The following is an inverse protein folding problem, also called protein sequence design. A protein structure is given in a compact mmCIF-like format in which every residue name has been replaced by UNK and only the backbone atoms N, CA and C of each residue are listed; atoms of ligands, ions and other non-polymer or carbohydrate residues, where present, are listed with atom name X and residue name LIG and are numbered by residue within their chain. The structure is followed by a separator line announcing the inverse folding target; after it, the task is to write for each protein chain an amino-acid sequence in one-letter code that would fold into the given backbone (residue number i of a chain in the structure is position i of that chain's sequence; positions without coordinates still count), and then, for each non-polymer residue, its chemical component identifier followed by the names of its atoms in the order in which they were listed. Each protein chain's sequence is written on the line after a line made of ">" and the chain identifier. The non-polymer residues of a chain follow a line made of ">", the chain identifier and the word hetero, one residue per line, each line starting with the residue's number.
data_IF_639289826287
#
_entry.id   IF_639289826287
#
_cell.length_a   1.000
_cell.length_b   1.000
_cell.length_c   1.000
_cell.angle_alpha   90.00
_cell.angle_beta   90.00
_cell.angle_gamma   90.00
#
_symmetry.space_group_name_H-M   'P 1'
#
loop_
_entity.id
_entity.type
_entity.pdbx_description
1 polymer ?
#
# COMPACT_ATOMS: atom_id res chain seq x y z
N UNK A 1 -11.68 -34.28 -10.25
CA UNK A 1 -12.57 -35.60 -9.47
C UNK A 1 -12.29 -35.06 -8.40
N UNK A 2 -13.08 -34.37 -7.95
CA UNK A 2 -13.63 -33.91 -6.39
C UNK A 2 -14.21 -34.32 -6.08
N UNK A 3 -13.46 -35.53 -4.52
CA UNK A 3 -14.31 -36.69 -4.23
C UNK A 3 -15.06 -35.31 -3.01
N UNK A 4 -16.34 -35.64 -3.04
CA UNK A 4 -16.88 -34.65 -2.36
C UNK A 4 -17.33 -35.41 -0.58
N UNK A 5 -15.69 -34.85 0.16
CA UNK A 5 -15.76 -35.26 1.50
C UNK A 5 -16.76 -35.40 2.07
N UNK A 6 -18.22 -35.75 2.05
CA UNK A 6 -18.99 -35.89 3.35
C UNK A 6 -19.49 -36.11 4.42
N UNK A 7 -17.85 -36.01 5.19
CA UNK A 7 -17.45 -35.84 6.67
C UNK A 7 -18.30 -34.70 7.32
N UNK A 8 -18.98 -35.36 8.02
CA UNK A 8 -19.10 -34.03 9.07
C UNK A 8 -18.05 -33.78 9.77
N UNK A 9 -18.21 -32.82 10.51
CA UNK A 9 -16.92 -32.10 10.84
C UNK A 9 -17.13 -31.78 11.89
N UNK A 10 -16.29 -32.05 13.48
CA UNK A 10 -16.31 -31.76 14.80
C UNK A 10 -16.38 -30.46 14.66
N UNK A 11 -17.35 -29.57 15.56
CA UNK A 11 -17.46 -27.97 15.70
C UNK A 11 -16.11 -28.00 16.64
N UNK A 12 -15.33 -26.75 16.70
CA UNK A 12 -14.83 -26.52 17.76
C UNK A 12 -14.88 -25.09 18.61
N UNK A 13 -14.30 -24.82 19.67
CA UNK A 13 -14.77 -24.07 20.64
C UNK A 13 -14.52 -22.41 19.73
N UNK A 14 -13.53 -22.18 19.06
CA UNK A 14 -13.60 -20.93 18.63
C UNK A 14 -14.26 -21.03 17.40
N UNK A 15 -14.47 -21.82 16.19
CA UNK A 15 -15.71 -21.34 15.23
C UNK A 15 -17.20 -21.22 16.51
N UNK A 16 -17.71 -22.19 16.89
CA UNK A 16 -18.73 -21.80 17.85
C UNK A 16 -18.80 -20.16 18.41
N UNK A 17 -17.68 -19.90 19.25
CA UNK A 17 -17.48 -18.28 19.59
C UNK A 17 -17.32 -17.39 18.70
N UNK A 18 -17.20 -17.15 17.00
CA UNK A 18 -17.43 -16.92 15.99
C UNK A 18 -18.92 -16.85 15.94
N UNK A 19 -19.53 -17.94 16.06
CA UNK A 19 -21.04 -17.94 15.22
C UNK A 19 -21.89 -17.15 16.44
N UNK A 20 -21.28 -17.21 17.74
CA UNK A 20 -22.04 -16.50 18.63
C UNK A 20 -21.93 -15.18 19.04
N UNK A 21 -20.73 -14.77 18.17
CA UNK A 21 -20.12 -13.20 17.91
C UNK A 21 -21.04 -12.94 16.93
N UNK A 22 -20.99 -13.31 15.98
CA UNK A 22 -21.36 -13.22 14.65
C UNK A 22 -22.81 -13.04 14.66
N UNK A 23 -23.82 -13.70 15.15
CA UNK A 23 -25.06 -13.27 15.95
C UNK A 23 -25.71 -12.58 16.87
N UNK A 24 -24.77 -12.42 17.53
CA UNK A 24 -24.65 -11.34 18.84
C UNK A 24 -24.56 -9.98 18.04
N UNK A 25 -23.39 -9.58 17.06
CA UNK A 25 -23.38 -8.01 16.51
C UNK A 25 -24.72 -7.86 15.70
N UNK A 26 -25.15 -8.51 15.27
CA UNK A 26 -26.43 -8.21 15.09
C UNK A 26 -27.97 -8.63 15.42
N UNK A 27 -27.52 -8.80 16.85
CA UNK A 27 -28.85 -8.44 17.98
C UNK A 27 -29.61 -9.37 17.37
N UNK A 28 -29.38 -10.72 16.31
CA UNK A 28 -30.25 -12.04 16.34
C UNK A 28 -30.19 -12.31 17.14
N UNK A 29 -32.32 -13.03 17.84
CA UNK A 29 -32.30 -14.30 18.72
C UNK A 29 -32.12 -15.43 17.56
N UNK A 30 -32.16 -16.94 18.57
CA UNK A 30 -32.39 -18.17 17.86
C UNK A 30 -33.48 -18.08 16.86
N UNK A 31 -34.60 -17.80 17.30
CA UNK A 31 -35.89 -17.71 16.79
C UNK A 31 -36.04 -17.31 15.16
N UNK A 32 -35.36 -15.90 15.52
CA UNK A 32 -35.59 -15.13 14.30
C UNK A 32 -34.31 -15.85 13.26
N UNK A 33 -33.30 -16.93 13.65
CA UNK A 33 -32.50 -17.17 12.24
C UNK A 33 -32.81 -18.38 12.12
N UNK A 34 -34.14 -19.04 13.22
CA UNK A 34 -34.86 -20.42 12.66
C UNK A 34 -35.96 -20.02 12.09
N UNK A 35 -36.60 -18.61 11.91
CA UNK A 35 -37.47 -18.52 11.43
C UNK A 35 -37.10 -18.14 9.48
N UNK A 36 -35.94 -17.81 9.56
CA UNK A 36 -35.58 -17.64 8.59
C UNK A 36 -34.88 -18.67 7.86
N UNK A 37 -35.34 -20.03 7.86
CA UNK A 37 -34.88 -21.23 7.66
C UNK A 37 -33.21 -21.30 7.66
N UNK A 38 -33.15 -20.71 9.08
CA UNK A 38 -31.60 -21.41 10.06
C UNK A 38 -31.91 -22.65 10.46
N UNK A 39 -31.13 -23.31 11.34
CA UNK A 39 -30.61 -24.10 12.10
C UNK A 39 -31.69 -23.71 13.33
N UNK A 40 -32.42 -24.62 13.78
CA UNK A 40 -33.19 -24.58 15.42
C UNK A 40 -31.94 -24.11 16.01
N UNK A 41 -33.03 -23.34 17.30
CA UNK A 41 -32.14 -23.28 18.86
C UNK A 41 -31.27 -24.36 19.28
N UNK A 42 -31.99 -25.81 19.52
CA UNK A 42 -31.50 -27.11 19.44
C UNK A 42 -30.33 -27.21 18.87
N UNK A 43 -30.01 -27.11 17.62
CA UNK A 43 -29.02 -27.13 17.18
C UNK A 43 -27.52 -26.44 17.15
N UNK A 44 -28.39 -24.96 16.88
CA UNK A 44 -27.33 -23.76 16.59
C UNK A 44 -26.91 -23.38 18.02
N UNK A 45 -27.39 -23.52 19.45
CA UNK A 45 -26.68 -22.94 21.00
C UNK A 45 -25.63 -24.36 21.02
N UNK A 46 -25.92 -25.56 20.35
CA UNK A 46 -24.61 -26.13 21.04
C UNK A 46 -23.64 -25.93 20.37
N UNK A 47 -23.48 -25.33 19.56
CA UNK A 47 -22.44 -25.13 18.26
C UNK A 47 -22.54 -23.97 19.18
N UNK A 48 -22.56 -22.64 19.45
CA UNK A 48 -22.04 -21.44 19.51
C UNK A 48 -21.53 -21.84 20.56
N UNK A 49 -22.33 -22.47 21.85
CA UNK A 49 -21.37 -23.01 23.28
C UNK A 49 -20.25 -23.40 22.84
N UNK A 50 -19.20 -23.84 21.67
CA UNK A 50 -18.39 -24.56 21.34
C UNK A 50 -18.25 -25.96 21.62
N UNK A 51 -19.69 -26.71 21.75
CA UNK A 51 -19.41 -28.03 22.35
C UNK A 51 -18.96 -29.02 21.02
N UNK A 52 -18.18 -30.10 21.61
CA UNK A 52 -17.87 -30.69 20.57
C UNK A 52 -19.16 -31.75 19.97
N UNK A 53 -19.91 -31.19 18.87
CA UNK A 53 -20.74 -31.55 18.21
C UNK A 53 -20.66 -31.73 16.44
N UNK A 54 -20.83 -32.66 15.86
CA UNK A 54 -20.75 -32.85 14.25
C UNK A 54 -22.10 -32.32 13.66
N UNK A 55 -20.76 -30.98 13.09
CA UNK A 55 -21.93 -30.39 11.92
C UNK A 55 -21.90 -30.75 10.34
N UNK A 56 -23.66 -30.72 10.20
CA UNK A 56 -23.63 -31.35 8.84
C UNK A 56 -23.53 -29.77 7.86
N UNK A 57 -23.51 -30.47 6.42
CA UNK A 57 -23.35 -29.56 5.74
C UNK A 57 -24.55 -28.95 5.20
N UNK A 58 -25.93 -29.30 5.72
CA UNK A 58 -27.30 -28.95 5.70
C UNK A 58 -27.18 -28.19 6.57
N UNK A 59 -26.55 -28.32 8.08
CA UNK A 59 -26.80 -27.24 9.38
C UNK A 59 -26.09 -25.87 8.42
N UNK A 60 -25.04 -26.33 7.88
CA UNK A 60 -24.37 -24.87 7.30
C UNK A 60 -24.91 -24.21 6.24
N UNK A 61 -25.28 -24.79 5.20
CA UNK A 61 -26.15 -24.06 4.06
C UNK A 61 -27.68 -23.38 4.91
N UNK A 62 -27.86 -23.93 5.96
CA UNK A 62 -29.18 -23.05 6.49
C UNK A 62 -28.71 -21.73 7.14
N UNK A 63 -27.50 -22.26 7.88
CA UNK A 63 -27.09 -20.72 8.22
C UNK A 63 -26.71 -19.80 7.20
N UNK A 64 -25.99 -20.46 6.08
CA UNK A 64 -25.69 -19.16 4.69
C UNK A 64 -27.29 -18.67 4.57
N UNK A 65 -27.95 -19.54 4.20
CA UNK A 65 -29.27 -19.02 3.74
C UNK A 65 -29.69 -17.92 4.43
N UNK A 66 -29.89 -18.29 6.07
CA UNK A 66 -30.58 -17.62 7.06
C UNK A 66 -29.84 -16.21 7.25
N UNK A 67 -28.58 -15.80 7.40
CA UNK A 67 -27.63 -15.42 7.71
C UNK A 67 -27.49 -13.78 6.41
N UNK A 68 -28.17 -15.08 5.09
CA UNK A 68 -28.04 -14.00 3.74
C UNK A 68 -29.27 -13.20 3.27
N UNK A 69 -30.52 -13.42 4.03
CA UNK A 69 -31.40 -12.94 4.44
C UNK A 69 -31.87 -11.75 5.45
N UNK A 70 -31.07 -11.94 6.44
CA UNK A 70 -31.37 -11.01 7.97
C UNK A 70 -29.93 -9.85 7.98
N UNK A 71 -28.95 -10.65 7.01
CA UNK A 71 -27.87 -9.48 7.25
C UNK A 71 -28.07 -8.50 6.19
N UNK A 72 -27.87 -7.58 5.65
CA UNK A 72 -27.70 -6.65 4.95
C UNK A 72 -26.46 -6.68 4.03
N UNK A 73 -26.82 -7.04 2.57
CA UNK A 73 -25.37 -7.06 1.80
C UNK A 73 -24.13 -6.16 1.67
N UNK A 74 -24.89 -5.15 2.15
CA UNK A 74 -23.81 -3.72 2.00
C UNK A 74 -22.66 -3.47 3.56
N UNK A 75 -23.60 -4.43 4.47
CA UNK A 75 -23.02 -4.59 5.67
C UNK A 75 -21.61 -5.02 5.78
N UNK A 76 -20.80 -4.09 6.51
CA UNK A 76 -19.05 -4.80 6.42
C UNK A 76 -18.90 -5.96 6.91
N UNK A 77 -19.49 -6.73 8.09
CA UNK A 77 -20.05 -8.02 8.27
C UNK A 77 -21.11 -9.21 7.53
N UNK A 78 -21.09 -8.85 6.02
CA UNK A 78 -22.27 -9.54 5.79
C UNK A 78 -22.12 -11.17 5.87
N UNK A 79 -22.68 -12.13 5.17
CA UNK A 79 -23.08 -13.30 5.14
C UNK A 79 -21.90 -14.10 4.14
N UNK A 80 -20.92 -13.41 3.79
CA UNK A 80 -20.05 -13.79 2.87
C UNK A 80 -18.79 -13.81 3.97
N UNK A 81 -18.70 -12.78 4.98
CA UNK A 81 -17.74 -13.40 5.96
C UNK A 81 -17.92 -14.78 6.77
N UNK A 82 -19.23 -14.92 7.09
CA UNK A 82 -19.38 -16.52 7.43
C UNK A 82 -19.01 -17.55 6.59
N UNK A 83 -19.17 -17.47 5.23
CA UNK A 83 -19.01 -18.13 4.26
C UNK A 83 -17.14 -17.91 4.53
N UNK A 84 -16.70 -17.20 4.50
CA UNK A 84 -15.11 -17.38 4.54
C UNK A 84 -14.78 -17.65 6.41
N UNK A 85 -15.83 -17.66 7.22
CA UNK A 85 -15.12 -18.21 8.03
C UNK A 85 -15.29 -19.98 8.35
N UNK A 86 -16.83 -20.52 7.40
CA UNK A 86 -16.65 -21.42 7.16
C UNK A 86 -15.99 -22.41 7.00
N UNK A 87 -15.16 -21.65 5.48
CA UNK A 87 -14.13 -22.33 4.64
C UNK A 87 -12.75 -22.17 5.46
N UNK A 88 -12.67 -21.42 6.37
CA UNK A 88 -11.11 -21.81 7.64
C UNK A 88 -11.62 -22.85 8.50
N UNK A 89 -12.67 -22.90 8.81
CA UNK A 89 -13.17 -23.96 10.01
C UNK A 89 -12.85 -25.19 8.78
N UNK A 90 -13.55 -25.59 7.66
CA UNK A 90 -13.15 -26.70 6.89
C UNK A 90 -12.12 -26.98 6.83
N UNK A 91 -10.99 -26.42 6.38
CA UNK A 91 -9.77 -26.78 6.07
C UNK A 91 -9.08 -26.26 7.27
N UNK A 92 -8.00 -27.50 7.82
CA UNK A 92 -7.11 -26.95 9.10
C UNK A 92 -5.98 -26.58 8.39
N UNK A 93 -5.64 -25.47 9.01
CA UNK A 93 -4.26 -24.89 8.90
C UNK A 93 -3.40 -25.97 8.29
N UNK A 94 -2.32 -25.55 7.34
CA UNK A 94 -1.90 -26.73 7.15
C UNK A 94 -0.21 -26.71 7.57
N UNK A 95 -0.36 -27.53 8.46
CA UNK A 95 0.83 -27.56 9.28
C UNK A 95 2.08 -28.73 8.72
N UNK A 96 1.62 -28.61 7.06
CA UNK A 96 2.31 -30.05 6.32
C UNK A 96 3.67 -28.98 5.94
N UNK A 97 4.95 -28.79 6.23
CA UNK A 97 6.00 -28.25 6.23
C UNK A 97 6.00 -27.78 3.76
N UNK A 98 5.76 -29.33 3.38
CA UNK A 98 5.77 -29.32 1.93
C UNK A 98 4.85 -27.92 1.29
N UNK A 99 3.60 -27.72 2.05
CA UNK A 99 2.77 -26.79 1.62
C UNK A 99 3.23 -25.45 2.00
N UNK A 100 3.45 -25.22 3.51
CA UNK A 100 4.19 -24.05 3.72
C UNK A 100 5.28 -23.64 2.95
N UNK A 101 6.40 -24.58 2.42
CA UNK A 101 7.49 -24.11 1.27
C UNK A 101 7.05 -24.08 -0.10
N UNK A 102 6.02 -24.84 -0.40
CA UNK A 102 5.47 -24.67 -1.47
C UNK A 102 4.52 -22.99 -1.56
N UNK A 103 4.25 -22.59 -0.92
CA UNK A 103 3.12 -21.31 -0.28
C UNK A 103 4.59 -20.25 -0.19
N UNK A 104 5.87 -20.57 0.26
CA UNK A 104 6.95 -19.51 0.57
C UNK A 104 7.34 -19.22 -0.72
N UNK A 105 7.45 -20.27 -1.87
CA UNK A 105 8.20 -20.48 -2.75
C UNK A 105 7.09 -19.58 -3.84
N UNK A 106 5.58 -20.15 -3.86
CA UNK A 106 4.84 -18.66 -4.62
C UNK A 106 5.02 -17.44 -4.23
N UNK A 107 5.14 -17.15 -2.88
CA UNK A 107 5.16 -15.78 -2.83
C UNK A 107 6.40 -15.47 -2.73
N UNK A 108 7.31 -16.31 -3.17
CA UNK A 108 8.96 -15.59 -3.24
C UNK A 108 9.02 -15.53 -5.12
N UNK A 109 8.42 -15.83 -5.71
CA UNK A 109 8.55 -16.15 -6.86
C UNK A 109 8.11 -15.48 -7.81
N UNK A 110 6.92 -14.51 -7.06
CA UNK A 110 6.17 -13.53 -7.48
C UNK A 110 6.64 -12.29 -8.22
N UNK A 111 6.35 -11.38 -9.24
CA UNK A 111 7.10 -10.90 -10.22
C UNK A 111 5.86 -9.67 -10.27
N UNK A 112 4.98 -9.56 -9.92
CA UNK A 112 3.83 -8.80 -10.48
C UNK A 112 4.00 -7.16 -10.04
N UNK A 113 4.77 -6.87 -11.03
CA UNK A 113 4.85 -5.60 -10.64
C UNK A 113 3.29 -3.87 -10.19
N UNK A 114 2.67 -4.70 -10.48
CA UNK A 114 1.41 -4.20 -10.54
C UNK A 114 0.35 -4.73 -9.30
N UNK A 115 0.75 -5.45 -8.69
CA UNK A 115 -0.03 -6.22 -7.25
C UNK A 115 0.96 -6.67 -6.32
N UNK A 116 0.29 -6.67 -5.04
CA UNK A 116 1.13 -7.51 -3.83
C UNK A 116 0.94 -8.69 -4.05
N UNK A 117 1.45 -9.91 -3.57
CA UNK A 117 0.81 -11.17 -3.53
C UNK A 117 0.64 -11.36 -2.07
N UNK A 118 -0.91 -12.08 -1.42
CA UNK A 118 -1.31 -11.53 0.02
C UNK A 118 -1.57 -12.69 0.10
N UNK A 119 -1.68 -13.93 -0.85
CA UNK A 119 -1.93 -15.34 -0.24
C UNK A 119 -2.60 -16.35 -1.31
N UNK A 120 -3.04 -17.48 -0.74
CA UNK A 120 -3.64 -18.37 -1.42
C UNK A 120 -5.02 -18.60 -1.04
N UNK A 121 -6.33 -18.88 -1.72
CA UNK A 121 -7.34 -18.91 -0.99
C UNK A 121 -7.22 -20.61 -0.65
N UNK A 122 -8.29 -20.48 0.60
CA UNK A 122 -8.19 -21.79 1.53
C UNK A 122 -8.74 -22.82 0.46
N UNK A 123 -10.29 -22.36 0.06
CA UNK A 123 -11.28 -23.16 -0.51
C UNK A 123 -10.26 -24.29 -1.85
N UNK A 124 -10.03 -23.09 -2.99
CA UNK A 124 -9.42 -23.53 -4.14
C UNK A 124 -8.31 -23.03 -4.73
N UNK A 125 -7.23 -22.64 -3.78
CA UNK A 125 -5.87 -22.23 -3.62
C UNK A 125 -5.37 -21.14 -4.84
N UNK A 126 -6.43 -20.40 -5.32
CA UNK A 126 -6.29 -19.40 -6.56
C UNK A 126 -5.24 -18.18 -5.61
N UNK A 127 -4.40 -17.90 -6.21
CA UNK A 127 -3.63 -16.40 -5.92
C UNK A 127 -4.67 -15.54 -5.42
N UNK A 128 -4.12 -14.67 -4.45
CA UNK A 128 -4.79 -13.25 -4.16
C UNK A 128 -3.72 -12.55 -4.21
N UNK A 129 -3.90 -11.28 -5.06
CA UNK A 129 -3.04 -10.27 -5.12
C UNK A 129 -3.83 -9.79 -5.20
N UNK A 130 -3.76 -8.26 -5.13
CA UNK A 130 -3.93 -6.71 -4.37
C UNK A 130 -3.07 -5.45 -4.69
N UNK A 131 -3.57 -4.34 -4.81
CA UNK A 131 -2.93 -3.33 -4.77
C UNK A 131 -2.64 -2.67 -2.87
N UNK A 132 -3.31 -3.42 -2.23
CA UNK A 132 -3.27 -2.78 -0.99
C UNK A 132 -3.92 -3.81 0.32
N UNK A 133 -3.64 -4.39 1.04
CA UNK A 133 -3.89 -4.45 2.55
C UNK A 133 -4.34 -3.98 3.89
N UNK A 134 -4.97 -3.57 4.41
CA UNK A 134 -5.25 -2.79 5.66
C UNK A 134 -6.05 -3.66 6.73
N UNK A 135 -5.47 -3.45 7.93
CA UNK A 135 -6.25 -3.92 9.14
C UNK A 135 -7.95 -3.10 8.47
N UNK A 136 -8.92 -4.22 9.09
CA UNK A 136 -10.31 -3.97 9.55
C UNK A 136 -10.48 -2.66 10.05
N UNK A 137 -10.80 -1.45 9.84
CA UNK A 137 -11.55 -0.24 10.56
C UNK A 137 -12.92 -0.57 10.76
N UNK A 138 -13.57 -1.15 11.49
CA UNK A 138 -14.63 -1.28 11.53
C UNK A 138 -15.46 -1.71 13.41
N UNK A 139 -16.12 -0.54 13.71
CA UNK A 139 -16.55 -0.42 15.59
C UNK A 139 -16.89 -1.55 15.73
N UNK A 140 -17.58 -2.43 14.84
CA UNK A 140 -17.70 -4.01 15.42
C UNK A 140 -16.93 -5.10 15.46
N UNK A 141 -15.45 -4.85 15.27
CA UNK A 141 -14.59 -5.43 14.95
C UNK A 141 -13.33 -4.87 15.85
N UNK A 142 -12.77 -5.25 17.07
CA UNK A 142 -11.69 -5.42 17.40
C UNK A 142 -10.55 -6.20 17.47
N UNK A 143 -9.60 -5.64 17.07
CA UNK A 143 -8.06 -6.38 16.40
C UNK A 143 -7.40 -6.26 17.93
N UNK A 144 -6.97 -7.13 18.13
CA UNK A 144 -6.10 -7.46 19.64
C UNK A 144 -4.85 -6.80 19.59
N UNK A 145 -4.27 -6.52 20.61
CA UNK A 145 -2.44 -6.35 20.07
C UNK A 145 -1.74 -6.95 19.81
N UNK A 146 -2.15 -8.14 20.39
CA UNK A 146 -0.94 -9.86 19.38
C UNK A 146 -1.19 -9.47 17.88
N UNK A 147 -2.43 -9.35 17.56
CA UNK A 147 -3.03 -9.71 15.74
C UNK A 147 -2.45 -8.20 14.96
N UNK A 148 -2.12 -7.13 15.96
CA UNK A 148 -1.98 -5.67 15.19
C UNK A 148 -0.28 -6.18 14.97
N UNK A 149 0.57 -6.78 16.11
CA UNK A 149 1.80 -6.98 15.89
C UNK A 149 2.01 -8.27 14.89
N UNK A 150 1.69 -9.36 14.90
CA UNK A 150 1.58 -10.27 13.91
C UNK A 150 1.01 -9.18 11.92
N UNK A 151 0.14 -8.43 12.27
CA UNK A 151 -0.07 -7.70 10.96
C UNK A 151 1.03 -6.74 10.29
N UNK A 152 2.33 -6.08 11.17
CA UNK A 152 3.55 -5.01 11.00
C UNK A 152 4.15 -6.38 10.64
N UNK A 153 4.83 -6.96 11.27
CA UNK A 153 5.53 -8.36 10.81
C UNK A 153 4.83 -8.42 9.14
N UNK A 154 3.93 -8.82 8.95
CA UNK A 154 3.26 -9.56 7.52
C UNK A 154 3.39 -8.49 6.46
N UNK A 155 3.33 -6.95 7.31
CA UNK A 155 3.35 -5.84 6.03
C UNK A 155 4.90 -5.62 5.76
N UNK A 156 5.85 -5.93 6.85
CA UNK A 156 7.63 -5.78 6.76
C UNK A 156 7.83 -6.71 6.15
N UNK A 157 7.26 -7.97 6.08
CA UNK A 157 8.01 -8.64 5.10
C UNK A 157 7.57 -8.66 3.65
N UNK A 158 6.45 -8.04 3.36
CA UNK A 158 5.76 -7.75 1.87
C UNK A 158 6.73 -6.21 1.24
N UNK A 159 7.15 -5.35 2.38
CA UNK A 159 8.24 -4.42 1.88
C UNK A 159 9.61 -4.61 1.77
N UNK A 160 10.06 -5.88 2.23
CA UNK A 160 11.09 -6.59 2.19
C UNK A 160 11.51 -7.17 0.70
N UNK A 161 10.45 -7.97 0.65
CA UNK A 161 10.36 -8.62 -0.50
C UNK A 161 10.04 -7.89 -2.10
N UNK A 162 8.61 -6.55 -2.06
CA UNK A 162 8.44 -6.54 -3.09
C UNK A 162 9.37 -5.19 -4.08
N UNK A 163 9.99 -5.30 -5.10
CA UNK A 163 10.59 -4.37 -5.80
C UNK A 163 10.38 -3.16 -6.19
N UNK A 164 9.52 -2.52 -5.44
CA UNK A 164 8.46 -0.90 -5.22
C UNK A 164 9.70 -0.28 -4.33
N UNK A 165 10.08 0.92 -4.66
CA UNK A 165 10.20 1.92 -3.29
C UNK A 165 9.61 1.66 -2.03
N UNK A 166 10.39 1.66 -1.06
CA UNK A 166 9.02 1.54 0.16
C UNK A 166 9.44 2.68 0.65
N UNK A 167 7.88 3.53 1.21
CA UNK A 167 7.69 4.50 1.49
C UNK A 167 7.28 4.76 3.05
N UNK A 168 7.76 4.80 3.92
CA UNK A 168 7.10 5.42 5.06
C UNK A 168 7.05 6.59 5.76
N UNK A 169 5.78 7.26 5.95
CA UNK A 169 4.78 8.52 6.90
C UNK A 169 6.14 8.93 7.76
N UNK A 170 6.36 9.71 7.97
CA UNK A 170 7.38 10.43 8.99
C UNK A 170 6.99 9.88 10.37
N UNK A 171 5.64 10.06 10.57
CA UNK A 171 4.88 9.75 11.70
C UNK A 171 4.68 8.15 12.40
N UNK A 172 4.84 7.15 11.46
CA UNK A 172 4.88 5.80 11.73
C UNK A 172 6.54 5.49 11.36
N UNK A 173 7.59 6.39 11.33
CA UNK A 173 8.85 5.50 10.95
C UNK A 173 9.26 5.15 12.22
N UNK A 174 9.25 5.38 13.65
CA UNK A 174 9.82 4.15 14.69
C UNK A 174 8.96 3.27 15.16
N UNK A 175 7.26 3.13 14.36
CA UNK A 175 6.63 2.06 14.76
C UNK A 175 6.67 0.93 13.50
N UNK A 176 7.27 1.03 12.08
CA UNK A 176 7.45 0.78 11.05
C UNK A 176 8.86 -0.40 11.09
N UNK A 177 9.10 -1.20 11.92
CA UNK A 177 10.44 -1.54 12.12
C UNK A 177 10.27 -2.72 11.22
N UNK A 178 11.90 -2.56 10.39
CA UNK A 178 12.19 -3.69 9.26
C UNK A 178 13.35 -4.30 9.84
N UNK A 179 12.37 -5.41 10.95
CA UNK A 179 13.23 -5.79 12.41
C UNK A 179 14.76 -6.44 11.81
N UNK A 180 15.39 -6.19 10.99
CA UNK A 180 16.76 -6.28 10.77
C UNK A 180 17.27 -5.57 9.51
N UNK A 181 17.88 -4.86 10.10
CA UNK A 181 19.20 -3.85 8.74
C UNK A 181 19.75 -5.16 7.94
N UNK A 182 20.12 -6.22 8.78
CA UNK A 182 20.95 -7.16 8.31
C UNK A 182 19.87 -8.11 7.15
N UNK A 183 18.94 -8.72 7.35
CA UNK A 183 17.71 -9.13 6.04
C UNK A 183 17.19 -7.78 5.38
N UNK A 184 17.11 -7.43 5.57
CA UNK A 184 16.74 -5.75 4.16
C UNK A 184 17.85 -5.77 3.41
N UNK A 185 19.35 -5.61 4.15
CA UNK A 185 20.65 -5.58 3.34
C UNK A 185 20.64 -7.17 2.31
N UNK A 186 20.41 -8.20 3.06
CA UNK A 186 20.68 -9.24 2.30
C UNK A 186 19.69 -9.45 1.18
N UNK A 187 18.22 -8.99 1.23
CA UNK A 187 17.56 -9.06 -0.20
C UNK A 187 17.87 -8.16 -0.98
N UNK A 188 18.16 -6.52 -0.69
CA UNK A 188 18.22 -5.47 -0.82
C UNK A 188 19.33 -4.48 -0.79
N UNK A 189 20.43 -5.33 -0.96
CA UNK A 189 21.70 -4.83 -0.60
C UNK A 189 22.19 -3.49 -0.96
N UNK A 190 21.87 -3.23 -2.28
CA UNK A 190 21.93 -1.68 -2.19
C UNK A 190 20.74 -0.56 -2.01
N UNK A 191 19.79 -1.06 -1.20
CA UNK A 191 18.74 -0.58 -0.48
C UNK A 191 19.32 0.46 0.62
N UNK A 192 19.07 1.77 0.67
CA UNK A 192 19.11 2.55 1.45
C UNK A 192 18.56 2.93 2.18
N UNK A 193 18.00 3.70 3.90
CA UNK A 193 17.31 4.29 4.44
C UNK A 193 17.35 5.64 4.20
N UNK A 194 16.85 6.65 3.57
CA UNK A 194 16.46 7.65 3.05
C UNK A 194 15.35 8.68 3.40
N UNK A 195 15.57 9.83 3.25
CA UNK A 195 14.34 11.02 3.76
C UNK A 195 14.03 11.71 2.71
N UNK A 196 12.99 12.08 2.36
CA UNK A 196 12.39 13.26 1.46
C UNK A 196 11.45 14.30 2.52
N UNK A 197 11.54 15.24 2.74
CA UNK A 197 10.94 16.28 3.46
C UNK A 197 12.03 16.93 4.75
N UNK A 198 11.78 17.31 5.19
CA UNK A 198 12.07 18.50 6.54
C UNK A 198 12.25 17.24 7.20
N UNK A 199 13.50 17.62 8.48
CA UNK A 199 13.65 16.85 9.78
C UNK A 199 14.98 15.87 9.50
N UNK A 200 15.47 15.52 8.54
CA UNK A 200 16.04 14.92 8.39
C UNK A 200 17.90 15.00 8.28
N UNK A 201 18.61 13.90 8.68
CA UNK A 201 20.33 14.09 8.65
C UNK A 201 20.93 14.75 6.88
N UNK A 202 21.50 15.55 6.91
CA UNK A 202 21.54 15.81 5.56
C UNK A 202 22.47 14.81 4.81
N UNK A 203 22.76 13.69 5.09
CA UNK A 203 23.53 12.93 4.45
C UNK A 203 22.66 11.61 3.88
N UNK A 204 21.04 11.76 4.41
CA UNK A 204 19.96 10.57 3.56
C UNK A 204 18.74 11.47 2.50
N UNK A 205 19.06 13.11 2.73
CA UNK A 205 18.01 13.36 2.03
C UNK A 205 18.21 12.74 0.72
N UNK A 206 17.17 12.58 -0.12
CA UNK A 206 16.91 12.64 -1.39
C UNK A 206 16.24 14.14 -2.30
N UNK A 207 16.96 14.28 -2.84
CA UNK A 207 16.50 15.66 -3.77
C UNK A 207 15.33 15.17 -4.68
N UNK A 208 14.32 15.27 -4.68
CA UNK A 208 13.03 14.77 -5.61
C UNK A 208 12.53 15.81 -6.65
N UNK A 209 12.75 15.37 -7.71
CA UNK A 209 12.50 16.12 -8.60
C UNK A 209 11.18 15.67 -9.15
N UNK A 210 9.44 15.93 -8.73
CA UNK A 210 8.29 15.06 -9.00
C UNK A 210 7.77 15.66 -10.92
N UNK A 211 8.66 16.60 -11.32
CA UNK A 211 8.00 16.69 -13.09
C UNK A 211 9.51 16.04 -14.11
N UNK A 212 10.39 15.78 -13.12
CA UNK A 212 11.11 14.75 -13.92
C UNK A 212 10.49 14.03 -15.09
N UNK A 213 11.67 13.68 -16.33
CA UNK A 213 11.13 12.92 -17.61
C UNK A 213 9.91 13.30 -18.15
N UNK A 214 9.35 14.25 -18.27
CA UNK A 214 7.89 14.19 -18.38
C UNK A 214 8.47 14.86 -20.19
N UNK A 215 7.96 13.69 -21.12
CA UNK A 215 8.92 14.22 -22.56
C UNK A 215 7.34 14.38 -23.49
N UNK A 216 6.21 13.99 -23.12
CA UNK A 216 4.85 13.95 -23.50
C UNK A 216 3.95 14.70 -23.02
N UNK A 217 3.36 15.26 -23.63
CA UNK A 217 1.78 16.14 -23.40
C UNK A 217 0.58 14.66 -22.56
N UNK A 218 0.72 13.66 -22.67
CA UNK A 218 0.17 12.79 -22.62
C UNK A 218 0.63 12.34 -20.27
N UNK A 219 2.18 12.36 -20.77
CA UNK A 219 2.97 11.87 -19.75
C UNK A 219 2.62 13.49 -18.48
N UNK A 220 2.64 14.71 -19.32
CA UNK A 220 2.53 15.92 -18.38
C UNK A 220 1.38 16.05 -17.82
N UNK A 221 0.12 15.81 -18.41
CA UNK A 221 -1.32 15.42 -17.82
C UNK A 221 -1.40 14.40 -16.82
N UNK A 222 -0.64 13.30 -17.15
CA UNK A 222 -0.89 12.22 -16.05
C UNK A 222 -0.17 12.43 -14.85
N UNK A 223 1.39 13.47 -14.78
CA UNK A 223 2.24 14.12 -13.91
C UNK A 223 1.16 15.08 -13.28
N UNK A 224 0.34 16.16 -14.07
CA UNK A 224 0.08 17.46 -12.89
C UNK A 224 -0.93 16.50 -12.23
N UNK A 225 -2.01 15.38 -12.91
CA UNK A 225 -3.10 15.13 -12.09
C UNK A 225 -2.48 14.17 -10.56
N UNK A 226 -1.50 13.65 -10.80
CA UNK A 226 -0.41 12.70 -9.86
C UNK A 226 -0.21 14.10 -8.82
N UNK A 227 0.41 14.88 -9.00
CA UNK A 227 0.68 16.55 -8.34
C UNK A 227 -0.53 17.09 -7.44
N UNK A 228 -1.60 16.65 -8.11
CA UNK A 228 -2.68 17.49 -8.11
C UNK A 228 -3.12 19.41 -8.49
N UNK A 229 -3.22 18.98 -9.73
CA UNK A 229 -4.18 19.92 -10.21
C UNK A 229 -5.44 19.80 -10.48
N UNK A 230 -6.56 20.71 -9.88
CA UNK A 230 -7.66 20.23 -10.82
C UNK A 230 -8.19 20.28 -12.03
N UNK A 231 -9.30 19.61 -12.01
CA UNK A 231 -9.58 19.02 -13.93
C UNK A 231 -9.57 20.63 -14.63
N UNK A 232 -9.99 21.57 -14.25
CA UNK A 232 -10.00 22.50 -14.86
C UNK A 232 -8.39 23.34 -15.09
N UNK A 233 -7.42 22.93 -14.07
CA UNK A 233 -5.76 23.71 -14.19
C UNK A 233 -4.93 22.35 -14.61
N UNK A 234 -5.40 21.31 -14.71
CA UNK A 234 -4.41 20.23 -15.44
C UNK A 234 -3.99 20.39 -16.23
N UNK A 235 -4.20 20.84 -17.95
CA UNK A 235 -3.75 21.41 -19.25
C UNK A 235 -2.78 22.40 -18.82
N UNK A 236 -3.25 23.46 -17.43
CA UNK A 236 -2.64 24.70 -17.74
C UNK A 236 -0.93 23.89 -16.77
N UNK A 237 -1.15 23.18 -16.14
CA UNK A 237 0.55 22.70 -15.11
C UNK A 237 0.99 21.88 -16.34
N UNK A 238 0.41 20.94 -16.99
CA UNK A 238 0.68 20.22 -18.19
C UNK A 238 1.81 21.17 -18.56
N UNK A 239 1.32 22.17 -19.79
CA UNK A 239 1.92 23.18 -20.45
C UNK A 239 3.33 23.54 -19.48
N UNK A 240 3.10 23.96 -18.14
CA UNK A 240 4.43 24.31 -17.15
C UNK A 240 5.18 23.01 -17.06
N UNK A 241 4.95 22.03 -16.98
CA UNK A 241 5.95 20.49 -17.29
C UNK A 241 6.65 20.28 -18.10
N UNK A 242 5.74 20.58 -19.21
CA UNK A 242 6.62 20.29 -20.69
C UNK A 242 7.84 21.68 -20.99
N UNK A 243 7.25 22.89 -20.58
CA UNK A 243 8.32 24.06 -20.78
C UNK A 243 9.57 23.79 -19.63
N UNK A 244 8.82 23.60 -18.37
CA UNK A 244 10.49 23.76 -17.32
C UNK A 244 11.11 21.91 -18.07
N UNK A 245 10.95 20.83 -18.22
CA UNK A 245 11.27 19.62 -18.99
C UNK A 245 12.15 20.13 -20.17
N UNK A 246 11.74 20.92 -20.95
CA UNK A 246 12.65 21.51 -22.01
C UNK A 246 13.27 22.72 -22.02
N UNK A 247 13.30 23.14 -21.11
CA UNK A 247 14.38 24.45 -20.36
C UNK A 247 15.22 23.92 -19.19
N UNK A 248 15.01 23.14 -18.75
CA UNK A 248 16.49 22.11 -17.94
C UNK A 248 16.08 20.45 -18.03
N UNK A 249 16.52 19.56 -18.40
CA UNK A 249 16.02 18.55 -18.48
C UNK A 249 16.51 17.81 -17.27
N UNK A 250 17.75 18.04 -17.05
CA UNK A 250 17.79 17.45 -15.81
C UNK A 250 17.25 18.00 -14.45
N UNK A 251 16.97 19.15 -14.00
CA UNK A 251 16.64 19.95 -12.91
C UNK A 251 15.23 20.40 -13.45
N UNK A 252 14.13 20.25 -14.22
CA UNK A 252 13.23 20.96 -14.57
C UNK A 252 12.21 21.79 -13.60
N UNK A 253 12.61 21.52 -11.96
CA UNK A 253 11.83 22.23 -10.97
C UNK A 253 12.07 23.34 -10.59
N UNK A 254 13.69 23.14 -10.78
CA UNK A 254 14.40 24.49 -10.51
C UNK A 254 14.27 25.79 -11.37
N UNK A 255 13.87 25.41 -12.60
CA UNK A 255 13.57 26.56 -13.26
C UNK A 255 12.04 27.20 -13.60
N UNK A 256 11.26 26.25 -12.79
CA UNK A 256 9.82 26.92 -12.91
C UNK A 256 9.73 28.30 -12.81
N UNK A 257 10.23 28.86 -11.57
CA UNK A 257 9.71 30.26 -10.96
C UNK A 257 10.54 31.13 -12.73
N UNK A 258 11.78 30.67 -13.15
CA UNK A 258 12.26 31.53 -14.15
C UNK A 258 11.60 31.65 -15.61
N UNK A 259 10.72 30.58 -15.70
CA UNK A 259 9.12 30.42 -16.69
C UNK A 259 8.57 31.71 -16.66
N UNK A 260 8.50 32.65 -15.75
CA UNK A 260 7.88 33.72 -15.47
C UNK A 260 8.22 34.84 -15.00
N UNK A 261 9.80 34.76 -15.38
CA UNK A 261 10.88 36.26 -15.42
C UNK A 261 11.02 37.19 -16.34
N UNK A 262 10.48 38.55 -15.71
CA UNK A 262 10.30 39.48 -16.86
C UNK A 262 11.78 39.52 -17.55
N UNK A 263 11.94 39.44 -18.74
CA UNK A 263 13.20 39.81 -19.43
C UNK A 263 14.17 38.63 -20.48
N UNK A 264 13.86 37.60 -20.02
CA UNK A 264 14.67 36.97 -20.41
C UNK A 264 14.83 34.76 -21.04
N UNK A 265 13.33 34.63 -20.50
CA UNK A 265 13.11 32.91 -20.42
C UNK A 265 11.65 32.95 -20.81
N UNK A 266 11.08 33.45 -21.28
CA UNK A 266 9.59 33.30 -22.18
C UNK A 266 9.40 32.48 -23.07
N UNK A 267 10.29 32.21 -23.24
CA UNK A 267 10.20 31.40 -25.06
C UNK A 267 9.97 29.96 -24.96
N UNK A 268 9.75 29.18 -23.96
CA UNK A 268 9.23 27.62 -24.28
C UNK A 268 7.72 27.71 -23.77
N UNK A 269 7.56 28.60 -23.03
CA UNK A 269 5.89 28.11 -22.60
C UNK A 269 5.04 29.12 -23.38
N UNK A 270 5.15 29.99 -24.29
CA UNK A 270 4.50 30.89 -24.36
C UNK A 270 4.61 30.30 -26.28
N UNK A 271 5.89 29.37 -26.55
CA UNK A 271 5.59 28.90 -28.06
C UNK A 271 5.03 27.74 -27.71
N UNK A 272 5.20 26.83 -26.63
CA UNK A 272 4.02 25.96 -26.55
C UNK A 272 2.62 26.13 -26.60
N UNK A 273 2.13 27.30 -25.91
CA UNK A 273 0.86 27.68 -25.48
C UNK A 273 0.27 28.17 -27.12
N UNK A 274 1.56 28.60 -28.07
CA UNK A 274 1.42 28.96 -29.43
C UNK A 274 0.56 27.43 -30.14
N UNK A 275 1.81 26.11 -30.05
CA UNK A 275 1.70 25.54 -30.86
C UNK A 275 0.11 24.91 -30.52
N UNK A 276 -0.21 24.97 -29.27
CA UNK A 276 -1.79 24.23 -28.95
C UNK A 276 -2.97 25.23 -29.01
N UNK A 277 -2.93 26.50 -29.65
CA UNK A 277 -4.00 27.35 -29.71
C UNK A 277 -4.02 27.80 -28.10
N UNK A 278 -3.63 27.72 -26.82
CA UNK A 278 -3.70 27.97 -25.91
C UNK A 278 -3.53 29.76 -25.60
N UNK A 279 -4.41 30.33 -25.06
CA UNK A 279 -4.15 31.88 -24.75
C UNK A 279 -2.85 32.00 -23.91
N UNK A 280 -1.82 32.72 -23.96
CA UNK A 280 -0.56 32.59 -22.81
C UNK A 280 -1.09 33.94 -21.46
N UNK A 281 -1.21 33.38 -21.24
CA UNK A 281 -1.59 34.08 -19.45
C UNK A 281 -0.66 33.94 -18.08
N UNK A 282 0.56 34.63 -18.06
CA UNK A 282 1.76 34.15 -17.41
C UNK A 282 0.89 34.80 -15.72
N UNK A 283 -0.05 35.45 -15.45
CA UNK A 283 -0.01 35.59 -14.06
C UNK A 283 -1.14 34.03 -13.93
N UNK A 284 -2.00 33.40 -14.47
CA UNK A 284 -2.96 32.72 -14.63
C UNK A 284 -1.24 31.12 -14.53
N UNK A 285 -0.94 30.72 -15.80
CA UNK A 285 0.39 29.93 -15.48
C UNK A 285 0.83 29.47 -13.56
N UNK A 286 1.33 30.86 -13.42
CA UNK A 286 2.07 31.20 -12.78
C UNK A 286 1.30 30.84 -11.24
N UNK A 287 -0.20 31.41 -11.01
CA UNK A 287 -0.51 30.82 -10.19
C UNK A 287 -1.13 29.03 -9.93
N UNK A 288 -1.51 29.14 -10.74
CA UNK A 288 -1.23 27.50 -11.02
C UNK A 288 -0.51 26.49 -10.64
N UNK A 289 0.65 26.78 -11.38
CA UNK A 289 1.63 26.11 -10.83
C UNK A 289 2.46 26.25 -9.50
N UNK A 290 2.17 27.11 -8.98
CA UNK A 290 2.90 28.02 -7.63
C UNK A 290 1.99 26.97 -6.41
N UNK A 291 0.56 27.13 -7.24
CA UNK A 291 -0.44 25.89 -6.09
C UNK A 291 0.04 24.53 -6.09
N UNK A 292 0.52 24.14 -7.01
CA UNK A 292 0.77 22.93 -7.28
C UNK A 292 1.74 22.09 -6.52
N UNK A 293 3.43 22.94 -7.38
CA UNK A 293 4.75 22.76 -7.31
C UNK A 293 5.33 23.79 -6.05
N UNK A 294 5.01 24.60 -5.48
CA UNK A 294 5.35 25.31 -3.98
C UNK A 294 6.21 24.21 -3.49
N UNK A 295 5.33 23.36 -2.54
CA UNK A 295 5.77 22.58 -1.63
C UNK A 295 7.20 21.67 -2.02
N UNK A 296 6.97 21.15 -3.55
CA UNK A 296 7.80 20.22 -4.09
C UNK A 296 9.15 20.96 -4.65
N UNK A 297 9.09 22.23 -4.86
CA UNK A 297 10.10 23.20 -4.89
C UNK A 297 11.15 23.53 -4.21
N UNK A 298 10.59 24.24 -2.79
CA UNK A 298 10.72 24.69 -1.94
C UNK A 298 11.83 22.65 -1.33
N UNK A 299 11.03 22.07 -0.98
CA UNK A 299 11.69 20.65 -0.31
C UNK A 299 13.05 20.56 -1.59
N UNK A 300 12.88 20.67 -3.31
CA UNK A 300 14.27 20.28 -3.49
C UNK A 300 15.19 20.75 -3.97
N UNK A 301 14.61 22.40 -3.31
CA UNK A 301 16.01 23.22 -3.13
C UNK A 301 16.83 22.80 -1.56
N UNK A 302 15.76 22.83 -0.53
CA UNK A 302 16.34 22.46 0.46
C UNK A 302 17.20 21.18 0.75
N UNK A 303 16.88 20.12 -0.36
CA UNK A 303 17.62 18.75 -0.36
C UNK A 303 18.90 19.03 -0.89
N UNK A 304 18.51 20.23 -2.22
CA UNK A 304 20.18 20.58 -3.14
C UNK A 304 21.30 21.62 -2.85
N UNK A 305 20.70 22.38 -1.47
CA UNK A 305 21.79 23.43 -1.30
C UNK A 305 21.99 23.61 0.22
N UNK A 306 23.09 23.54 0.32
CA UNK A 306 23.68 24.28 1.76
C UNK A 306 24.22 25.57 1.80
N UNK A 307 22.94 26.11 2.38
CA UNK A 307 23.52 27.47 2.74
C UNK A 307 23.70 27.78 4.30
N UNK A 308 25.22 28.87 4.32
CA UNK A 308 25.68 29.52 5.52
C UNK A 308 26.19 30.85 5.43
N UNK A 309 25.66 31.33 6.48
CA UNK A 309 26.09 32.82 6.78
C UNK A 309 27.50 32.68 7.14
N UNK A 310 28.51 32.78 6.59
CA UNK A 310 30.10 32.51 7.10
C UNK A 310 30.91 34.40 6.90
N UNK A 311 31.64 34.28 7.95
CA UNK A 311 32.63 35.61 7.65
C UNK A 311 33.52 35.22 6.30
N UNK A 312 33.37 36.72 5.61
CA UNK A 312 34.29 36.49 4.31
C UNK A 312 35.51 37.21 5.33
N UNK A 313 36.52 36.49 4.08
CA UNK A 313 38.31 37.18 4.46
C UNK A 313 38.90 38.59 5.04
N UNK A 314 37.23 39.12 5.30
CA UNK A 314 37.55 40.05 5.64
C UNK A 314 36.72 40.89 6.95
N UNK A 315 35.85 39.58 7.49
CA UNK A 315 35.11 39.88 8.75
C UNK A 315 33.59 40.01 8.57
N UNK A 316 33.12 40.57 7.25
CA UNK A 316 32.10 40.46 6.66
C UNK A 316 31.11 39.45 6.32
N UNK A 317 29.81 39.21 7.52
CA UNK A 317 29.04 37.98 7.03
C UNK A 317 28.08 38.25 5.91
N UNK A 318 28.84 37.04 5.19
CA UNK A 318 28.36 36.88 3.74
C UNK A 318 27.69 35.78 3.63
N UNK A 319 26.69 35.66 2.71
CA UNK A 319 25.98 34.01 2.11
C UNK A 319 26.34 33.45 1.11
N UNK A 320 26.79 31.91 1.88
CA UNK A 320 27.96 31.01 0.83
C UNK A 320 26.90 30.20 0.42
N UNK A 321 26.33 30.42 -0.66
CA UNK A 321 25.37 29.00 -0.65
C UNK A 321 26.53 27.93 -1.67
N UNK A 322 26.21 26.76 -1.40
CA UNK A 322 26.96 25.90 -2.27
C UNK A 322 25.96 24.31 -2.77
N UNK A 323 25.81 24.26 -3.62
CA UNK A 323 24.98 23.02 -4.30
C UNK A 323 25.53 22.19 -4.27
N UNK A 324 25.04 20.61 -3.10
CA UNK A 324 25.46 19.81 -2.63
C UNK A 324 24.84 18.41 -4.04
N UNK A 325 26.11 18.24 -4.87
CA UNK A 325 25.86 16.70 -5.38
C UNK A 325 25.27 15.66 -5.00
N UNK A 326 24.02 15.68 -4.74
CA UNK A 326 23.78 14.41 -4.40
C UNK A 326 23.69 13.08 -5.02
N UNK A 327 24.24 11.72 -4.65
CA UNK A 327 24.33 10.98 -6.08
C UNK A 327 23.34 10.33 -6.89
N UNK A 328 23.25 10.44 -8.13
CA UNK A 328 22.03 10.06 -9.10
C UNK A 328 21.69 9.02 -8.58
N UNK A 329 20.56 8.38 -7.70
CA UNK A 329 20.67 7.42 -7.43
C UNK A 329 19.66 6.70 -8.47
N UNK A 330 20.48 6.85 -9.60
CA UNK A 330 19.93 5.40 -10.89
C UNK A 330 20.27 4.76 -10.72
N UNK A 331 18.96 3.11 -10.42
CA UNK A 331 19.09 1.90 -10.32
C UNK A 331 18.57 1.30 -9.04
N UNK A 332 18.73 2.64 -8.14
CA UNK A 332 19.17 1.73 -6.73
C UNK A 332 17.41 2.05 -5.71
N UNK A 333 16.37 3.05 -6.14
CA UNK A 333 15.25 3.73 -6.08
C UNK A 333 14.30 2.15 -5.10
N UNK A 334 14.13 1.19 -6.36
CA UNK A 334 13.41 -0.51 -5.99
C UNK A 334 14.18 -0.89 -4.87
N UNK A 335 14.81 -0.64 -4.11
CA UNK A 335 15.54 -1.30 -3.32
C UNK A 335 15.84 -0.78 -2.14
N UNK A 336 15.57 0.98 -2.12
CA UNK A 336 15.51 1.48 -0.85
C UNK A 336 14.37 1.93 0.21
N UNK A 337 14.44 2.48 1.01
CA UNK A 337 13.55 2.55 1.82
C UNK A 337 12.81 4.28 2.14
N UNK A 338 12.42 4.96 1.64
CA UNK A 338 12.01 6.63 2.18
C UNK A 338 11.09 6.33 3.40
N UNK A 339 11.66 7.77 4.26
CA UNK A 339 10.93 8.19 4.89
C UNK A 339 10.25 9.62 4.52
N UNK A 340 9.14 9.81 4.59
CA UNK A 340 8.79 11.39 3.93
C UNK A 340 7.49 11.71 4.76
N UNK A 341 7.08 12.91 4.67
CA UNK A 341 6.20 13.71 5.48
C UNK A 341 5.41 13.94 4.46
N UNK A 342 4.07 13.19 5.09
CA UNK A 342 2.99 13.24 3.72
C UNK A 342 2.19 14.56 4.64
N UNK A 343 2.51 15.01 5.22
CA UNK A 343 1.55 16.51 5.50
C UNK A 343 2.29 17.86 4.59
N UNK A 344 3.11 18.10 4.00
CA UNK A 344 3.76 18.50 2.84
C UNK A 344 3.76 17.87 1.55
N UNK A 345 4.44 16.40 1.48
CA UNK A 345 4.02 15.85 0.11
C UNK A 345 3.24 14.47 0.28
N UNK A 346 1.64 14.87 0.51
CA UNK A 346 0.89 13.95 0.48
C UNK A 346 0.50 12.64 -0.83
N UNK A 347 1.04 13.49 -2.04
CA UNK A 347 1.14 12.56 -3.31
C UNK A 347 2.12 12.02 -3.57
N UNK A 348 2.97 12.36 -2.71
CA UNK A 348 4.39 11.41 -3.43
C UNK A 348 4.08 9.98 -3.90
N UNK A 349 3.67 9.28 -3.22
CA UNK A 349 3.16 7.64 -3.41
C UNK A 349 2.76 8.18 -5.17
N UNK A 350 1.93 8.28 -5.45
CA UNK A 350 1.20 9.19 -6.95
C UNK A 350 1.95 9.53 -7.64
N UNK A 351 2.66 10.64 -7.47
CA UNK A 351 3.92 10.96 -8.02
C UNK A 351 5.08 10.17 -8.80
N UNK A 352 5.59 9.09 -7.92
CA UNK A 352 6.25 8.51 -8.01
C UNK A 352 5.89 7.28 -9.05
N UNK A 353 4.32 7.10 -8.92
CA UNK A 353 3.71 6.01 -9.78
C UNK A 353 3.78 6.32 -11.11
N UNK A 354 3.39 8.09 -11.42
CA UNK A 354 3.26 8.62 -12.48
C UNK A 354 5.17 9.08 -13.11
N UNK A 355 6.00 8.78 -12.83
CA UNK A 355 7.19 8.69 -12.70
C UNK A 355 7.59 6.87 -13.29
N UNK A 356 6.89 6.01 -14.09
CA UNK A 356 7.15 4.52 -13.63
C UNK A 356 7.92 4.08 -12.66
N UNK A 357 8.15 4.43 -10.75
CA UNK A 357 8.61 4.34 -9.99
C UNK A 357 7.52 3.45 -9.33
N UNK A 358 7.13 2.51 -9.07
CA UNK A 358 6.47 2.16 -8.41
C UNK A 358 6.54 2.41 -6.83
N UNK A 359 5.36 2.38 -6.13
CA UNK A 359 6.30 2.76 -4.37
C UNK A 359 4.83 2.19 -3.63
N UNK A 360 5.69 1.78 -2.55
CA UNK A 360 4.93 0.61 -1.28
C UNK A 360 4.27 1.54 -0.25
N UNK A 361 3.60 2.08 -0.25
CA UNK A 361 3.41 3.01 1.53
C UNK A 361 3.10 1.75 2.07
N UNK A 362 3.73 2.12 3.73
CA UNK A 362 3.87 1.30 4.81
C UNK A 362 3.48 2.03 5.59
N UNK A 363 2.37 1.50 6.62
CA UNK A 363 2.11 1.85 8.05
C UNK A 363 1.62 1.15 9.21
N UNK A 364 1.65 0.96 10.05
CA UNK A 364 1.19 0.07 11.21
C UNK A 364 -0.57 -0.63 10.67
N UNK A 365 -1.09 -0.54 9.91
CA UNK A 365 -2.28 -0.73 9.37
C UNK A 365 -2.31 -0.79 8.48
N UNK A 366 -1.64 -0.71 7.73
CA UNK A 366 -1.83 -0.83 6.16
C UNK A 366 -0.54 -1.17 5.67
N UNK A 367 -0.42 -1.42 4.10
CA UNK A 367 0.42 -1.46 3.46
C UNK A 367 -0.51 -1.38 1.53
N UNK A 368 0.31 -0.54 1.07
CA UNK A 368 -0.57 0.07 -0.35
C UNK A 368 0.53 0.44 -1.06
N UNK A 369 0.27 -0.30 -2.68
CA UNK A 369 1.14 -0.18 -3.64
C UNK A 369 0.56 1.26 -4.37
N UNK A 370 1.34 1.59 -4.98
CA UNK A 370 0.82 3.06 -5.81
C UNK A 370 2.05 2.42 -7.32
N UNK A 371 1.41 2.03 -7.93
CA UNK A 371 1.78 2.10 -9.63
C UNK A 371 1.02 2.54 -10.87
N UNK A 372 1.41 2.87 -11.73
CA UNK A 372 0.53 3.05 -13.30
C UNK A 372 -0.31 2.22 -13.49
N UNK A 373 -1.60 3.01 -13.78
CA UNK A 373 -2.78 2.10 -14.06
C UNK A 373 -3.91 2.17 -13.28
N UNK A 374 -5.08 1.79 -12.94
CA UNK A 374 -6.25 1.51 -12.13
C UNK A 374 -5.73 0.78 -11.31
N UNK A 375 -5.71 1.38 -9.75
CA UNK A 375 -5.33 0.97 -8.45
C UNK A 375 -6.89 0.84 -7.85
N UNK A 376 -7.63 -0.48 -8.13
CA UNK A 376 -9.06 -0.96 -7.26
C UNK A 376 -8.42 -1.65 -6.28
N UNK A 377 -7.93 -2.95 -6.17
CA UNK A 377 -7.67 -4.16 -5.48
C UNK A 377 -7.45 -4.15 -3.82
N UNK A 378 -7.78 -3.45 -2.98
CA UNK A 378 -7.89 -3.16 -1.75
C UNK A 378 -8.12 -4.08 -0.75
N UNK A 379 -8.14 -4.65 -0.19
CA UNK A 379 -8.07 -5.65 0.97
C UNK A 379 -8.33 -5.09 2.66
N UNK A 380 -9.46 -5.06 3.27
CA UNK A 380 -9.42 -5.26 4.36
C UNK A 380 -9.49 -6.64 5.07
N UNK A 381 -8.24 -6.37 6.12
CA UNK A 381 -7.83 -7.95 6.95
C UNK A 381 -8.15 -7.99 7.74
N UNK A 382 -9.28 -9.20 8.12
CA UNK A 382 -9.43 -9.52 9.74
C UNK A 382 -8.55 -10.88 10.09
N UNK A 383 -7.34 -10.61 11.06
CA UNK A 383 -6.61 -11.81 11.75
C UNK A 383 -7.62 -12.71 12.13
N UNK A 384 -7.17 -14.41 11.67
CA UNK A 384 -7.19 -15.66 11.80
C UNK A 384 -6.50 -16.35 12.74
N UNK A 385 -6.43 -17.27 12.75
CA UNK A 385 -6.02 -18.22 13.84
C UNK A 385 -5.03 -18.68 12.92
N UNK A 386 -3.36 -18.31 13.25
CA UNK A 386 -2.32 -18.97 12.77
C UNK A 386 -1.61 -17.95 11.64
N UNK A 387 -1.57 -18.71 10.39
CA UNK A 387 -1.24 -18.13 8.97
C UNK A 387 -2.46 -17.62 8.34
N UNK A 388 -3.29 -17.69 9.24
CA UNK A 388 -5.01 -17.36 8.28
C UNK A 388 -4.81 -15.86 8.20
N UNK A 389 -5.85 -15.63 7.33
CA UNK A 389 -6.71 -14.20 7.62
C UNK A 389 -7.80 -14.64 7.04
N UNK A 390 -8.57 -13.64 7.23
CA UNK A 390 -9.86 -13.19 6.13
C UNK A 390 -9.37 -12.14 5.45
N UNK A 391 -9.58 -11.93 4.10
CA UNK A 391 -9.64 -10.51 3.39
C UNK A 391 -10.83 -9.94 2.76
N UNK A 392 -11.31 -9.11 2.75
CA UNK A 392 -12.24 -8.35 2.07
C UNK A 392 -11.97 -7.87 0.95
N UNK A 393 -13.00 -7.80 0.17
CA UNK A 393 -12.80 -7.07 -1.42
C UNK A 393 -13.44 -5.76 -0.94
N UNK A 394 -13.21 -4.88 -2.04
CA UNK A 394 -13.82 -3.23 -2.70
C UNK A 394 -15.69 -3.74 -2.82
N UNK A 395 -16.10 -5.06 -2.81
CA UNK A 395 -17.13 -5.72 -3.56
C UNK A 395 -18.09 -6.01 -2.31
N UNK A 396 -17.37 -6.19 -1.04
CA UNK A 396 -17.50 -6.22 0.03
C UNK A 396 -18.14 -7.84 0.53
N UNK A 397 -17.08 -8.59 -0.24
CA UNK A 397 -17.28 -9.88 -0.55
C UNK A 397 -15.72 -10.32 0.36
N UNK A 398 -15.75 -11.49 1.41
CA UNK A 398 -14.58 -12.19 2.15
C UNK A 398 -14.89 -13.21 1.44
N UNK A 399 -12.88 -13.44 2.19
CA UNK A 399 -12.60 -14.74 1.24
C UNK A 399 -11.63 -14.90 2.43
N UNK A 400 -11.47 -16.11 2.47
CA UNK A 400 -10.27 -16.98 3.35
C UNK A 400 -9.13 -17.52 3.18
N UNK A 401 -7.79 -16.82 3.53
CA UNK A 401 -6.78 -16.99 2.99
C UNK A 401 -5.67 -17.43 3.62
N UNK A 402 -4.60 -18.13 3.10
CA UNK A 402 -3.65 -18.86 4.02
C UNK A 402 -2.39 -17.73 3.39
N UNK A 403 -1.76 -17.24 4.62
CA UNK A 403 -0.89 -16.17 4.29
C UNK A 403 0.99 -16.69 4.16
N UNK A 404 1.87 -16.60 3.79
CA UNK A 404 2.74 -17.16 3.92
C UNK A 404 3.34 -16.47 5.58
N UNK A 405 3.90 -18.08 6.68
CA UNK A 405 4.00 -17.73 7.80
C UNK A 405 5.63 -16.73 8.10
N UNK A 406 6.25 -16.99 7.23
CA UNK A 406 7.97 -16.33 6.77
C UNK A 406 7.99 -16.26 4.91
N UNK A 407 9.20 -15.72 4.56
CA UNK A 407 9.43 -15.43 3.84
C UNK A 407 10.99 -15.91 3.08
N UNK A 408 11.64 -16.64 4.12
CA UNK A 408 12.77 -16.89 3.95
C UNK A 408 12.61 -18.25 3.04
N UNK A 409 13.99 -18.18 2.20
CA UNK A 409 14.21 -18.92 1.26
C UNK A 409 15.04 -20.33 2.41
N UNK A 410 14.25 -21.21 2.81
CA UNK A 410 15.11 -22.18 3.13
C UNK A 410 16.12 -22.39 3.22
N UNK A 411 17.55 -22.39 3.54
CA UNK A 411 18.68 -22.05 3.34
C UNK A 411 19.29 -23.43 2.55
N UNK A 412 19.84 -23.21 1.39
CA UNK A 412 20.41 -24.24 0.40
C UNK A 412 22.14 -23.38 1.39
N UNK A 413 22.74 -24.36 1.93
CA UNK A 413 24.06 -23.71 2.87
C UNK A 413 24.74 -22.93 1.55
N UNK A 414 25.01 -22.27 2.64
CA UNK A 414 26.01 -21.07 2.00
C UNK A 414 27.62 -21.91 2.28
N UNK A 415 28.02 -22.92 1.05
CA UNK A 415 29.08 -23.25 1.14
C UNK A 415 30.28 -22.07 1.31
N UNK A 416 30.91 -21.37 2.64
CA UNK A 416 31.48 -20.90 2.73
C UNK A 416 32.59 -21.57 2.41
N UNK A 417 33.29 -21.01 0.57
CA UNK A 417 34.47 -21.60 -0.19
C UNK A 417 35.42 -20.54 0.78
N UNK A 418 36.28 -21.21 1.60
CA UNK A 418 37.24 -20.67 2.47
C UNK A 418 38.42 -19.79 1.75
#
# INVERSE_FOLDING_TARGET
>A
MIIADNSNRLNTHWFGKFLASFRGTFRLSYDEVAAAGGPSRGTLKPIEDGLNVAISEDTLNKLLHAYGSLVPAEHPLNASLLRAAIVNWRHRPSDDPSHLARLRATANDWTGERGMFLGIRVDDGAIVHGHGVALIQDDAVTVSAESRVAFREYVSWIATRHHALVLVPSAHAGEVNLDSRDEWLRIKPQGGRRHVGLGAKRFEVVAFDPIADVTSLSDAITRAEALGAEPVDVLDVALVLLAANNAAPEEPIAVVDSLFAVGASYVPLKDICEKFGVTFDSAKFRRVSQQVLAAWRDEYVLARWDVVIADDANGSKTLQARKIDLASDGDVRGESLWVYDPARLPRLPRVLAAQHTPALQITPTGARLYASGDCERLYDLMPAVGSRCLLRDWNNRWLAVEMPDTYLRSGKGVERKA
#
